data_IF_311062379490
#
_entry.id   IF_311062379490
#
_cell.length_a   1.000
_cell.length_b   1.000
_cell.length_c   1.000
_cell.angle_alpha   90.00
_cell.angle_beta   90.00
_cell.angle_gamma   90.00
#
_symmetry.space_group_name_H-M   'P 1'
#
loop_
_entity.id
_entity.type
_entity.pdbx_description
1 polymer ?
#
# COMPACT_ATOMS: atom_id res chain seq x y z
N UNK A 1 7.88 -0.86 11.09
CA UNK A 1 7.00 -2.12 10.49
C UNK A 1 7.97 -2.55 9.35
N UNK A 2 8.65 -3.38 8.98
CA UNK A 2 9.35 -3.90 8.08
C UNK A 2 8.69 -4.50 6.65
N UNK A 3 9.25 -3.94 5.50
CA UNK A 3 8.40 -4.24 4.15
C UNK A 3 8.11 -5.53 4.39
N UNK A 4 8.03 -6.47 4.98
CA UNK A 4 7.51 -7.76 4.91
C UNK A 4 6.07 -7.73 5.58
N UNK A 5 5.70 -7.25 6.63
CA UNK A 5 4.63 -7.17 6.95
C UNK A 5 3.64 -5.99 5.96
N UNK A 6 4.30 -4.92 5.59
CA UNK A 6 3.50 -4.63 4.38
C UNK A 6 2.68 -4.99 3.10
N UNK A 7 3.79 -6.05 2.59
CA UNK A 7 3.15 -6.87 1.79
C UNK A 7 1.94 -7.69 2.01
N UNK A 8 1.92 -8.24 3.06
CA UNK A 8 1.43 -9.29 4.11
C UNK A 8 -0.43 -7.86 4.08
N UNK A 9 -0.24 -7.15 4.46
CA UNK A 9 -1.25 -6.25 4.80
C UNK A 9 -2.29 -5.64 3.23
N UNK A 10 -1.23 -5.41 2.39
CA UNK A 10 -1.53 -5.13 1.33
C UNK A 10 -2.76 -6.46 0.16
N UNK A 11 -1.76 -7.75 0.65
CA UNK A 11 -2.65 -8.60 0.31
C UNK A 11 -3.90 -9.33 0.63
N UNK A 12 -3.68 -9.08 2.68
CA UNK A 12 -4.76 -9.41 3.45
C UNK A 12 -6.23 -8.75 2.91
N UNK A 13 -6.45 -7.26 2.31
CA UNK A 13 -6.76 -6.42 2.40
C UNK A 13 -7.68 -6.69 1.00
N UNK A 14 -6.72 -7.01 -0.47
CA UNK A 14 -7.10 -7.52 -1.80
C UNK A 14 -8.03 -8.43 -1.51
N UNK A 15 -7.55 -9.60 -0.91
CA UNK A 15 -8.48 -10.86 -0.43
C UNK A 15 -9.43 -10.64 0.49
N UNK A 16 -9.75 -9.87 1.57
CA UNK A 16 -10.53 -9.82 2.30
C UNK A 16 -11.67 -8.39 2.22
N UNK A 17 -11.38 -7.32 1.16
CA UNK A 17 -11.85 -6.24 0.83
C UNK A 17 -12.24 -4.99 1.89
N UNK A 18 -10.74 -5.35 3.06
CA UNK A 18 -10.69 -4.74 4.05
C UNK A 18 -10.13 -3.70 3.95
N UNK A 19 -10.05 -2.33 2.86
CA UNK A 19 -9.31 -1.41 2.61
C UNK A 19 -9.00 -0.35 3.57
N UNK A 20 -10.45 -0.14 4.53
CA UNK A 20 -10.69 1.25 5.15
C UNK A 20 -9.54 1.13 6.58
N UNK A 21 -9.40 -0.61 6.70
CA UNK A 21 -8.54 -0.70 7.72
C UNK A 21 -6.86 -0.71 7.29
N UNK A 22 -6.32 -0.59 5.96
CA UNK A 22 -5.59 -0.37 5.51
C UNK A 22 -5.11 1.04 5.13
N UNK A 23 -6.29 2.18 4.98
CA UNK A 23 -6.32 3.26 4.92
C UNK A 23 -5.89 3.83 6.25
N UNK A 24 -5.88 3.27 7.45
CA UNK A 24 -5.92 3.80 8.55
C UNK A 24 -4.75 3.37 9.13
N UNK A 25 -4.38 2.34 8.45
CA UNK A 25 -2.94 1.38 9.32
C UNK A 25 -1.81 2.41 8.19
N UNK A 26 -1.97 3.28 7.11
CA UNK A 26 -1.22 4.17 6.25
C UNK A 26 -1.54 5.10 6.78
N UNK A 27 -2.25 5.90 7.12
CA UNK A 27 -2.61 7.07 7.88
C UNK A 27 -1.44 7.13 8.99
N UNK A 28 -2.10 6.21 10.13
CA UNK A 28 -1.24 6.03 11.43
C UNK A 28 0.18 5.68 11.19
N UNK A 29 0.96 5.05 10.23
CA UNK A 29 2.34 5.16 9.60
C UNK A 29 2.59 6.60 8.87
N UNK A 30 2.08 7.65 8.61
CA UNK A 30 2.21 8.91 8.24
C UNK A 30 2.19 9.82 9.31
N UNK A 31 1.44 9.51 10.34
CA UNK A 31 1.27 10.03 11.80
C UNK A 31 2.83 9.61 12.80
N UNK A 32 3.22 8.44 12.20
CA UNK A 32 4.44 8.04 13.02
C UNK A 32 5.63 8.80 12.08
N UNK A 33 5.54 9.36 10.82
CA UNK A 33 6.78 9.80 10.02
C UNK A 33 7.51 8.72 9.38
N UNK A 34 6.81 7.84 8.55
CA UNK A 34 7.08 6.73 8.07
C UNK A 34 5.83 6.79 6.66
N UNK A 35 6.48 7.33 5.43
CA UNK A 35 5.82 7.48 4.27
C UNK A 35 5.76 6.77 3.44
N UNK A 36 6.53 5.76 3.46
CA UNK A 36 6.62 4.73 2.60
C UNK A 36 6.96 2.84 2.37
N UNK A 37 6.39 2.23 1.85
CA UNK A 37 6.77 0.44 1.99
C UNK A 37 7.63 0.36 0.45
N UNK A 38 7.82 -1.06 0.75
CA UNK A 38 8.22 -2.11 -0.43
C UNK A 38 7.19 -3.25 -0.62
N UNK A 39 6.30 -3.35 -1.85
CA UNK A 39 6.16 -4.76 -2.31
C UNK A 39 7.12 -5.82 -2.86
N UNK A 40 7.33 -6.90 -2.86
CA UNK A 40 8.54 -8.01 -3.37
C UNK A 40 7.61 -8.81 -4.60
N UNK A 41 6.43 -8.20 -4.34
CA UNK A 41 5.98 -9.13 -5.49
C UNK A 41 4.79 -8.35 -6.96
N UNK A 42 4.78 -9.62 -7.83
CA UNK A 42 4.21 -8.87 -9.38
C UNK A 42 2.98 -8.86 -9.19
N UNK A 43 2.73 -7.01 -8.85
CA UNK A 43 1.35 -6.47 -9.01
C UNK A 43 0.29 -6.86 -10.55
N UNK A 44 1.18 -6.96 -10.86
CA UNK A 44 0.85 -7.50 -12.39
C UNK A 44 -0.34 -8.73 -12.48
N UNK A 45 -0.02 -9.53 -11.30
CA UNK A 45 -1.19 -10.31 -10.99
C UNK A 45 -2.49 -10.26 -10.26
N UNK A 46 -2.17 -8.37 -9.56
CA UNK A 46 -2.98 -8.07 -9.62
C UNK A 46 -3.98 -6.94 -9.39
N UNK A 47 -4.22 -6.48 -10.64
CA UNK A 47 -4.05 -5.16 -11.34
C UNK A 47 -5.24 -4.46 -10.34
N UNK A 48 -5.67 -4.92 -10.25
CA UNK A 48 -7.11 -4.16 -9.11
C UNK A 48 -6.58 -3.64 -8.07
N UNK A 49 -5.65 -3.96 -7.40
CA UNK A 49 -4.66 -3.69 -6.15
C UNK A 49 -4.06 -1.85 -6.41
N UNK A 50 -3.14 -2.01 -7.40
CA UNK A 50 -2.74 -0.56 -7.69
C UNK A 50 -3.73 0.33 -8.52
N UNK A 51 -5.26 0.04 -8.79
CA UNK A 51 -5.68 1.27 -9.00
C UNK A 51 -6.65 1.30 -7.59
N UNK A 52 -6.70 0.29 -6.64
CA UNK A 52 -7.15 0.52 -5.70
C UNK A 52 -6.44 1.74 -4.75
N UNK A 53 -4.79 1.32 -4.77
CA UNK A 53 -3.77 2.25 -4.35
C UNK A 53 -3.71 3.62 -4.73
N UNK A 54 -3.74 3.77 -5.86
CA UNK A 54 -3.69 4.66 -6.53
C UNK A 54 -5.17 5.81 -6.03
N UNK A 55 -6.16 5.03 -6.19
CA UNK A 55 -7.31 5.65 -5.86
C UNK A 55 -7.35 6.40 -4.44
N UNK A 56 -6.85 5.28 -3.52
CA UNK A 56 -6.81 5.93 -2.02
C UNK A 56 -5.50 7.40 -2.01
N UNK A 57 -4.71 7.32 -3.07
CA UNK A 57 -3.52 8.36 -2.87
C UNK A 57 -2.23 8.24 -2.89
N UNK A 58 -2.18 6.50 -2.79
CA UNK A 58 -0.59 5.79 -2.62
C UNK A 58 -0.03 5.81 -3.98
N UNK A 59 0.92 6.41 -4.20
CA UNK A 59 1.95 6.18 -5.52
C UNK A 59 2.24 5.05 -5.20
N UNK A 60 2.11 4.43 -6.28
CA UNK A 60 2.88 3.02 -6.49
C UNK A 60 3.94 3.12 -7.73
N UNK A 61 5.19 2.97 -7.11
CA UNK A 61 6.17 3.20 -8.32
C UNK A 61 7.32 2.03 -8.36
N UNK A 62 8.12 1.43 -9.74
CA UNK A 62 8.18 0.21 -9.50
C UNK A 62 8.14 -0.41 -10.88
N UNK A 63 8.75 -1.33 -11.12
CA UNK A 63 8.50 -2.74 -12.00
C UNK A 63 9.12 -4.11 -11.85
N UNK A 64 8.91 -5.28 -12.20
CA UNK A 64 9.14 -6.64 -12.31
C UNK A 64 9.34 -6.81 -10.58
N UNK A 65 8.37 -6.96 -9.89
CA UNK A 65 8.14 -7.58 -8.75
C UNK A 65 8.74 -6.30 -7.45
N UNK A 66 9.42 -5.37 -7.96
CA UNK A 66 9.99 -4.44 -6.79
C UNK A 66 9.46 -3.15 -6.97
N UNK A 67 8.14 -2.69 -6.29
CA UNK A 67 7.66 -1.68 -6.11
C UNK A 67 7.64 -1.14 -4.84
N UNK A 68 7.44 0.37 -4.83
CA UNK A 68 7.46 1.35 -3.90
C UNK A 68 6.46 1.76 -3.81
N UNK A 69 6.22 1.81 -2.25
CA UNK A 69 4.76 2.65 -2.11
C UNK A 69 4.65 3.57 -1.37
N UNK A 70 4.29 4.74 -1.76
CA UNK A 70 4.34 6.15 -1.35
C UNK A 70 3.27 6.72 -0.58
N UNK A 71 2.90 6.78 0.16
CA UNK A 71 1.57 7.26 0.89
C UNK A 71 1.94 8.70 1.46
N UNK A 72 2.62 9.03 1.13
CA UNK A 72 3.13 11.01 1.67
C UNK A 72 1.91 11.88 1.69
N UNK A 73 1.14 11.25 0.60
CA UNK A 73 -0.22 12.15 0.15
C UNK A 73 -1.30 11.56 0.21
N UNK A 74 -1.56 10.45 1.16
CA UNK A 74 -2.30 10.57 1.59
C UNK A 74 -3.52 11.43 2.39
N UNK A 75 -4.61 11.84 2.41
CA UNK A 75 -5.05 12.84 2.64
C UNK A 75 -5.97 12.21 3.99
N UNK A 76 -5.55 12.49 5.05
CA UNK A 76 -6.14 12.21 6.24
C UNK A 76 -7.17 13.53 6.96
N UNK A 77 -8.74 12.89 5.97
CA UNK A 77 -9.64 13.21 6.19
C UNK A 77 -10.30 13.31 7.57
#
# INVERSE_FOLDING_TARGET
MTNEEMVQCVKVATKRRIWSHIRELMASNTELNHTSGKLCEPLEEFPAVTDRLENAGVVVTGSNGNYKLDWSKLRTT
#
